data_IF_998547869470
#
_entry.id   IF_998547869470
#
_cell.length_a   1.000
_cell.length_b   1.000
_cell.length_c   1.000
_cell.angle_alpha   90.00
_cell.angle_beta   90.00
_cell.angle_gamma   90.00
#
_symmetry.space_group_name_H-M   'P 1'
#
loop_
_entity.id
_entity.type
_entity.pdbx_description
1 polymer ?
#
# COMPACT_ATOMS: atom_id res chain seq x y z
N UNK A 1 16.62 -19.05 11.65
CA UNK A 1 15.10 -18.78 11.16
C UNK A 1 14.96 -17.42 10.61
N UNK A 2 15.69 -16.55 10.69
CA UNK A 2 15.43 -14.94 9.91
C UNK A 2 15.58 -15.29 8.59
N UNK A 3 16.68 -15.71 7.83
CA UNK A 3 16.68 -15.63 6.19
C UNK A 3 15.58 -15.86 6.12
N UNK A 4 14.66 -16.85 6.38
CA UNK A 4 12.86 -17.41 5.53
C UNK A 4 12.13 -15.98 5.63
N UNK A 5 12.29 -14.87 6.89
CA UNK A 5 11.37 -13.68 6.79
C UNK A 5 11.83 -12.93 6.19
N UNK A 6 12.91 -12.63 5.80
CA UNK A 6 13.51 -11.76 4.31
C UNK A 6 13.46 -12.35 3.20
N UNK A 7 13.70 -14.01 2.46
CA UNK A 7 12.53 -14.29 1.53
C UNK A 7 11.44 -14.45 1.50
N UNK A 8 10.78 -14.58 2.48
CA UNK A 8 8.89 -14.66 2.52
C UNK A 8 8.39 -13.08 1.86
N UNK A 9 9.28 -12.05 2.20
CA UNK A 9 8.95 -10.97 1.90
C UNK A 9 9.57 -10.37 0.31
N UNK A 10 10.83 -10.85 0.13
CA UNK A 10 10.62 -10.88 -1.41
C UNK A 10 9.84 -11.46 -2.13
N UNK A 11 9.92 -12.65 -1.68
CA UNK A 11 9.07 -13.94 -2.77
C UNK A 11 7.45 -13.03 -2.60
N UNK A 12 7.15 -12.49 -1.60
CA UNK A 12 5.76 -11.98 -1.37
C UNK A 12 5.78 -10.45 -2.72
N UNK A 13 7.31 -9.57 -2.44
CA UNK A 13 6.68 -8.49 -3.55
C UNK A 13 7.33 -9.01 -4.69
N UNK A 14 7.92 -9.87 -4.86
CA UNK A 14 8.38 -10.56 -6.22
C UNK A 14 6.95 -11.01 -7.22
N UNK A 15 5.85 -12.04 -5.96
CA UNK A 15 4.61 -11.96 -6.94
C UNK A 15 4.07 -10.86 -6.82
N UNK A 16 4.01 -9.98 -6.30
CA UNK A 16 2.87 -8.40 -6.68
C UNK A 16 3.19 -8.26 -7.98
N UNK A 17 4.61 -8.20 -8.21
CA UNK A 17 5.08 -7.48 -9.08
C UNK A 17 4.82 -7.97 -10.47
N UNK A 18 4.81 -9.55 -10.47
CA UNK A 18 4.13 -10.59 -11.60
C UNK A 18 3.46 -10.17 -12.12
N UNK A 19 2.05 -10.24 -11.02
CA UNK A 19 0.85 -9.93 -11.57
C UNK A 19 0.35 -8.72 -11.59
N UNK A 20 1.00 -7.59 -11.25
CA UNK A 20 1.19 -6.25 -11.55
C UNK A 20 1.29 -6.16 -13.56
N UNK A 21 2.71 -6.59 -13.72
CA UNK A 21 2.62 -6.55 -15.11
C UNK A 21 1.74 -7.93 -16.04
N UNK A 22 1.09 -8.43 -15.33
CA UNK A 22 0.04 -9.04 -15.88
C UNK A 22 -0.92 -8.58 -16.32
N UNK A 23 -1.40 -7.74 -15.02
CA UNK A 23 -2.70 -6.66 -15.11
C UNK A 23 -2.31 -5.28 -16.34
N UNK A 24 -1.05 -4.52 -16.30
CA UNK A 24 -0.65 -4.31 -17.43
C UNK A 24 -0.62 -4.56 -18.97
N UNK A 25 -0.56 -5.46 -18.82
CA UNK A 25 -0.48 -6.71 -19.91
C UNK A 25 -2.30 -6.70 -20.36
N UNK A 26 -2.97 -6.79 -19.38
CA UNK A 26 -4.29 -7.02 -19.81
C UNK A 26 -5.23 -5.94 -19.95
N UNK A 27 -4.46 -4.36 -19.72
CA UNK A 27 -5.42 -3.04 -20.24
C UNK A 27 -5.49 -3.20 -21.54
N UNK A 28 -5.08 -3.15 -22.28
CA UNK A 28 -5.34 -3.01 -24.01
C UNK A 28 -5.76 -3.76 -24.90
N UNK A 29 -6.18 -5.17 -23.94
CA UNK A 29 -6.93 -6.28 -24.50
C UNK A 29 -8.41 -5.79 -24.60
N UNK A 30 -8.83 -6.11 -25.80
CA UNK A 30 -10.00 -5.93 -25.99
C UNK A 30 -10.87 -7.24 -25.47
N UNK A 31 -11.74 -6.60 -24.64
CA UNK A 31 -12.66 -8.16 -23.91
C UNK A 31 -13.82 -8.10 -23.84
N UNK A 32 -14.62 -7.65 -24.88
CA UNK A 32 -15.91 -7.35 -25.75
C UNK A 32 -16.46 -8.86 -25.42
N UNK A 33 -15.95 -9.44 -26.15
CA UNK A 33 -16.63 -10.84 -26.28
C UNK A 33 -17.08 -11.77 -25.02
N UNK A 34 -15.84 -11.31 -23.86
CA UNK A 34 -16.00 -12.10 -22.41
C UNK A 34 -15.70 -12.01 -21.56
N UNK A 35 -16.52 -10.81 -21.03
CA UNK A 35 -16.65 -9.57 -20.06
C UNK A 35 -16.69 -10.10 -18.84
N UNK A 36 -17.37 -11.53 -18.56
CA UNK A 36 -17.87 -11.88 -17.28
C UNK A 36 -16.46 -12.95 -16.85
N UNK A 37 -15.95 -13.58 -18.21
CA UNK A 37 -14.62 -14.11 -17.63
C UNK A 37 -13.86 -13.14 -17.22
N UNK A 38 -13.48 -12.09 -18.05
CA UNK A 38 -12.22 -10.92 -17.94
C UNK A 38 -12.58 -10.02 -16.84
N UNK A 39 -14.09 -9.77 -15.92
CA UNK A 39 -14.05 -9.39 -14.81
C UNK A 39 -13.54 -10.25 -13.77
N UNK A 40 -14.21 -12.38 -13.82
CA UNK A 40 -13.80 -12.86 -12.63
C UNK A 40 -11.92 -13.43 -12.77
N UNK A 41 -11.64 -13.18 -14.02
CA UNK A 41 -10.02 -12.91 -13.90
C UNK A 41 -9.73 -11.48 -12.88
N UNK A 42 -9.85 -10.69 -13.62
CA UNK A 42 -9.45 -9.37 -12.75
C UNK A 42 -10.00 -9.18 -11.41
N UNK A 43 -10.68 -10.06 -11.03
CA UNK A 43 -11.26 -10.06 -9.07
C UNK A 43 -10.27 -11.22 -8.96
N UNK A 44 -9.70 -12.10 -9.15
CA UNK A 44 -9.13 -13.32 -8.93
C UNK A 44 -7.51 -12.80 -8.54
N UNK A 45 -7.13 -11.91 -9.70
CA UNK A 45 -5.57 -10.97 -9.76
C UNK A 45 -5.84 -9.98 -8.67
N UNK A 46 -6.69 -9.07 -8.91
CA UNK A 46 -6.84 -8.11 -7.11
C UNK A 46 -6.65 -8.40 -6.17
N UNK A 47 -7.60 -9.77 -5.91
CA UNK A 47 -7.46 -10.40 -4.21
C UNK A 47 -6.25 -11.37 -3.90
N UNK A 48 -5.59 -11.36 -5.25
CA UNK A 48 -3.99 -12.12 -4.72
C UNK A 48 -2.92 -10.81 -4.61
N UNK A 49 -2.91 -9.57 -5.64
CA UNK A 49 -2.47 -8.27 -5.31
C UNK A 49 -2.68 -7.97 -3.89
N UNK A 50 -4.04 -8.14 -3.45
CA UNK A 50 -3.99 -7.33 -1.91
C UNK A 50 -3.36 -8.53 -0.80
N UNK A 51 -3.43 -9.64 -0.60
CA UNK A 51 -3.01 -10.41 -0.08
C UNK A 51 -1.36 -10.34 -0.24
N UNK A 52 -0.65 -10.45 -1.72
CA UNK A 52 0.51 -10.40 -1.23
C UNK A 52 1.37 -8.72 -0.76
N UNK A 53 0.19 -7.41 -0.95
CA UNK A 53 0.20 -6.18 -0.63
C UNK A 53 0.24 -6.93 1.25
N UNK A 54 -0.60 -6.91 1.61
CA UNK A 54 -0.67 -7.24 2.95
C UNK A 54 0.66 -8.18 3.45
N UNK A 55 0.97 -9.25 2.79
CA UNK A 55 1.92 -9.63 3.49
C UNK A 55 3.32 -8.89 3.43
N UNK A 56 3.60 -8.09 2.22
CA UNK A 56 4.57 -7.30 2.49
C UNK A 56 4.25 -5.61 3.64
N UNK A 57 3.20 -4.83 3.49
CA UNK A 57 3.21 -3.96 4.59
C UNK A 57 2.97 -4.85 6.04
N UNK A 58 2.46 -5.25 6.07
CA UNK A 58 2.64 -6.77 7.60
C UNK A 58 4.26 -6.76 8.10
N UNK A 59 4.90 -7.35 6.89
CA UNK A 59 6.48 -7.51 7.24
C UNK A 59 7.52 -6.13 7.22
N UNK A 60 6.93 -5.38 6.69
CA UNK A 60 7.42 -3.64 6.40
C UNK A 60 7.53 -3.74 7.78
N UNK A 61 6.26 -3.25 8.53
CA UNK A 61 5.66 -2.77 9.79
C UNK A 61 6.48 -4.00 10.71
N UNK A 62 6.38 -4.90 10.81
CA UNK A 62 6.98 -6.02 11.54
C UNK A 62 9.09 -5.86 11.56
N UNK A 63 9.51 -5.28 10.35
CA UNK A 63 11.52 -4.84 10.06
C UNK A 63 11.52 -3.50 10.75
N UNK A 64 10.70 -2.71 10.31
CA UNK A 64 10.15 -1.24 10.84
C UNK A 64 10.24 -1.05 12.28
N UNK A 65 9.61 -1.98 12.91
CA UNK A 65 9.52 -1.85 14.64
C UNK A 65 10.28 -2.19 15.36
N UNK A 66 11.48 -3.27 14.82
CA UNK A 66 12.97 -3.35 15.17
C UNK A 66 13.48 -2.56 15.04
N UNK A 67 13.44 -1.04 14.80
CA UNK A 67 13.92 0.04 14.71
C UNK A 67 13.65 0.98 15.55
N UNK A 68 14.28 1.87 16.02
CA UNK A 68 13.32 3.23 17.05
C UNK A 68 12.51 3.53 15.93
N UNK A 69 11.31 4.11 17.30
CA UNK A 69 10.04 4.30 16.39
C UNK A 69 10.19 5.29 15.56
N UNK A 70 11.00 6.15 15.02
CA UNK A 70 11.41 7.43 14.15
C UNK A 70 11.31 6.61 12.79
N UNK A 71 11.65 5.26 12.29
CA UNK A 71 11.78 4.58 11.40
C UNK A 71 10.48 3.91 10.50
N UNK A 72 9.30 3.85 12.15
CA UNK A 72 8.07 3.09 11.85
C UNK A 72 7.55 4.53 11.37
N UNK A 73 7.29 5.61 12.25
CA UNK A 73 6.52 7.01 11.52
C UNK A 73 6.78 7.22 10.08
N UNK A 74 8.33 6.96 9.61
CA UNK A 74 9.00 7.49 7.95
C UNK A 74 8.21 6.37 7.67
N UNK A 75 8.02 4.65 7.40
CA UNK A 75 7.31 3.91 7.08
C UNK A 75 5.56 4.78 6.66
N UNK A 76 4.99 5.02 7.64
CA UNK A 76 3.77 5.48 7.60
C UNK A 76 3.52 6.55 7.06
N UNK A 77 4.56 7.88 7.20
CA UNK A 77 4.63 8.93 6.32
C UNK A 77 4.28 8.33 4.82
N UNK A 78 5.51 7.60 4.76
CA UNK A 78 5.52 6.98 3.01
C UNK A 78 4.37 6.60 2.81
N UNK A 79 3.50 6.02 3.18
CA UNK A 79 2.29 5.80 2.75
C UNK A 79 1.40 6.73 2.41
N UNK A 80 1.48 7.92 3.37
CA UNK A 80 0.42 9.51 2.98
C UNK A 80 1.10 9.82 1.82
N UNK A 81 2.67 10.00 1.80
CA UNK A 81 2.84 10.87 0.52
C UNK A 81 2.66 9.75 -0.56
N UNK A 82 2.45 8.45 -0.89
CA UNK A 82 2.43 8.01 -1.89
C UNK A 82 0.66 8.53 -2.33
N UNK A 83 -0.42 8.01 -1.54
CA UNK A 83 -1.66 8.65 -1.33
C UNK A 83 -1.50 9.96 -1.97
N UNK A 84 -1.13 10.54 -1.88
CA UNK A 84 -0.96 12.47 -2.64
C UNK A 84 -0.26 12.20 -3.63
N UNK A 85 0.79 11.37 -3.88
CA UNK A 85 1.41 11.36 -5.15
C UNK A 85 0.14 10.70 -6.42
N UNK A 86 -0.52 10.13 -5.66
CA UNK A 86 -1.63 9.45 -6.96
C UNK A 86 -2.64 10.19 -7.06
N UNK A 87 -2.70 11.12 -6.42
CA UNK A 87 -3.85 12.07 -6.54
C UNK A 87 -3.35 13.09 -7.56
N UNK A 88 -2.09 13.74 -7.07
CA UNK A 88 -1.15 14.26 -8.26
C UNK A 88 -1.17 13.84 -9.72
N UNK A 89 -0.75 12.25 -10.03
CA UNK A 89 -0.92 11.71 -10.76
C UNK A 89 -2.33 12.09 -11.75
N UNK A 90 -3.17 11.67 -11.35
CA UNK A 90 -5.04 12.18 -11.47
C UNK A 90 -5.10 13.05 -12.17
N UNK A 91 -4.40 14.48 -11.71
CA UNK A 91 -4.82 15.92 -11.73
C UNK A 91 -4.28 15.82 -13.17
N UNK A 92 -2.85 15.31 -13.24
CA UNK A 92 -1.87 15.63 -14.56
C UNK A 92 -2.35 14.74 -15.65
N UNK A 93 -3.85 13.83 -15.28
CA UNK A 93 -4.17 12.88 -16.08
C UNK A 93 -4.93 13.67 -16.64
N UNK A 94 -5.88 14.37 -16.08
CA UNK A 94 -7.08 15.18 -16.69
C UNK A 94 -6.19 16.48 -17.18
N UNK A 95 -5.09 17.29 -16.92
CA UNK A 95 -4.78 18.05 -17.76
C UNK A 95 -3.96 18.33 -18.92
N UNK A 96 -3.79 16.61 -19.35
CA UNK A 96 -3.32 16.17 -20.06
C UNK A 96 -4.38 15.54 -21.33
N UNK A 97 -4.85 14.97 -20.63
CA UNK A 97 -6.17 14.04 -21.58
C UNK A 97 -6.94 14.93 -22.79
N UNK A 98 -6.94 16.28 -22.98
CA UNK A 98 -7.65 16.59 -24.12
C UNK A 98 -8.87 16.29 -24.33
N UNK A 99 -9.12 16.65 -25.76
CA UNK A 99 -11.00 16.64 -26.10
C UNK A 99 -11.01 14.97 -26.58
N UNK A 100 -10.08 14.53 -26.65
CA UNK A 100 -10.06 12.62 -27.54
C UNK A 100 -10.03 11.95 -25.91
N UNK A 101 -11.65 12.12 -25.23
CA UNK A 101 -11.36 11.40 -24.23
C UNK A 101 -11.03 9.59 -24.01
N UNK A 102 -11.37 8.93 -24.98
CA UNK A 102 -12.12 7.67 -24.81
C UNK A 102 -10.02 7.06 -25.61
N UNK A 103 -9.32 7.48 -26.91
CA UNK A 103 -7.92 6.84 -27.31
C UNK A 103 -7.20 7.48 -26.08
N UNK A 104 -7.46 8.22 -25.63
CA UNK A 104 -6.52 9.14 -24.42
C UNK A 104 -6.44 8.23 -23.04
N UNK A 105 -7.96 7.61 -22.80
CA UNK A 105 -8.04 6.57 -21.49
C UNK A 105 -7.36 5.86 -21.51
N UNK A 106 -7.29 4.61 -22.31
CA UNK A 106 -6.32 3.87 -22.51
C UNK A 106 -4.85 3.67 -22.49
N UNK A 107 -4.36 5.06 -23.36
CA UNK A 107 -2.95 5.71 -22.93
C UNK A 107 -2.50 5.59 -21.72
N UNK A 108 -3.66 6.81 -21.41
CA UNK A 108 -3.29 6.97 -19.96
C UNK A 108 -3.44 6.04 -19.10
N UNK A 109 -4.20 5.26 -18.88
CA UNK A 109 -4.27 3.68 -18.10
C UNK A 109 -2.91 3.18 -17.75
N UNK A 110 -2.40 2.88 -19.62
CA UNK A 110 -1.07 2.48 -19.56
C UNK A 110 0.06 2.67 -19.14
N UNK A 111 -0.06 4.40 -18.99
CA UNK A 111 0.92 5.22 -18.69
C UNK A 111 1.18 5.15 -16.67
N UNK A 112 0.12 4.98 -16.48
CA UNK A 112 -0.53 4.72 -15.05
C UNK A 112 0.61 3.80 -14.67
N UNK A 113 -0.21 1.96 -15.16
CA UNK A 113 -0.23 0.92 -15.05
C UNK A 113 1.55 1.03 -14.66
N UNK A 114 2.46 1.16 -15.86
CA UNK A 114 3.63 1.50 -16.50
C UNK A 114 4.31 2.29 -15.24
N UNK A 115 3.80 3.31 -14.78
CA UNK A 115 4.53 3.59 -13.88
C UNK A 115 4.53 3.20 -12.65
N UNK A 116 3.27 2.59 -12.47
CA UNK A 116 3.37 1.60 -11.04
C UNK A 116 4.40 0.22 -10.68
N UNK A 117 4.06 -0.29 -12.23
CA UNK A 117 4.79 -1.52 -12.07
C UNK A 117 6.74 -0.77 -11.86
N UNK A 118 6.97 0.53 -12.47
CA UNK A 118 8.78 1.45 -12.36
C UNK A 118 8.65 1.38 -10.74
N UNK A 119 7.31 1.88 -10.41
CA UNK A 119 7.82 2.24 -8.32
C UNK A 119 7.93 1.08 -7.43
N UNK A 120 7.39 -0.09 -8.49
CA UNK A 120 7.63 -1.55 -7.82
C UNK A 120 8.77 -2.15 -7.60
N UNK A 121 9.29 -1.72 -9.49
CA UNK A 121 10.85 -2.33 -9.30
C UNK A 121 11.89 -1.97 -8.61
N UNK A 122 11.33 -0.02 -8.38
CA UNK A 122 12.45 0.70 -7.34
C UNK A 122 12.51 -0.19 -5.97
N UNK A 123 11.38 -0.21 -5.46
CA UNK A 123 10.96 -0.58 -4.32
C UNK A 123 11.59 -1.86 -3.93
N UNK A 124 11.64 -3.06 -4.52
CA UNK A 124 12.21 -3.98 -4.81
C UNK A 124 13.79 -4.04 -5.16
N UNK A 125 14.43 -3.10 -5.60
CA UNK A 125 15.68 -2.78 -5.67
C UNK A 125 16.51 -2.14 -4.49
N UNK A 126 15.51 -1.47 -3.68
CA UNK A 126 15.55 -0.78 -2.54
C UNK A 126 15.56 -1.04 -1.40
N UNK A 127 14.44 -2.43 -1.05
CA UNK A 127 14.55 -3.67 -0.63
C UNK A 127 16.00 -4.86 -0.67
N UNK A 128 16.09 -4.60 -1.19
CA UNK A 128 17.36 -5.52 -1.65
C UNK A 128 18.67 -5.05 -1.14
N UNK A 129 18.67 -3.30 -1.40
CA UNK A 129 19.69 -2.33 -1.01
C UNK A 129 19.83 -2.53 0.32
N UNK A 130 18.85 -2.23 0.88
CA UNK A 130 17.84 -2.30 2.62
C UNK A 130 19.01 -3.73 3.17
N UNK A 131 18.39 -4.46 2.91
CA UNK A 131 18.85 -6.40 3.03
C UNK A 131 20.56 -6.58 3.55
N UNK A 132 21.13 -6.15 2.29
CA UNK A 132 22.27 -5.89 2.01
C UNK A 132 23.57 -4.65 3.29
N UNK A 133 22.88 -3.95 3.33
CA UNK A 133 23.75 -2.60 4.15
C UNK A 133 23.86 -3.56 5.53
N UNK A 134 25.57 -2.79 5.70
CA UNK A 134 25.67 -3.48 7.17
C UNK A 134 24.80 -2.86 8.56
N UNK A 135 23.87 -1.59 8.02
CA UNK A 135 23.23 -1.05 9.12
C UNK A 135 22.08 -2.33 9.72
N UNK A 136 21.54 -2.63 8.81
CA UNK A 136 20.54 -4.01 8.86
C UNK A 136 21.49 -5.15 9.54
N UNK A 137 22.31 -5.24 9.27
CA UNK A 137 23.15 -6.96 10.21
C UNK A 137 23.41 -6.00 11.66
N UNK A 138 23.94 -4.88 11.67
CA UNK A 138 24.28 -4.87 12.97
C UNK A 138 22.92 -4.55 14.09
N UNK A 139 21.54 -3.94 13.76
CA UNK A 139 20.64 -4.01 14.61
C UNK A 139 20.24 -5.07 14.52
N UNK A 140 20.26 -5.95 13.49
CA UNK A 140 19.95 -7.50 13.25
C UNK A 140 20.10 -8.73 14.12
N UNK A 141 21.87 -8.40 14.29
CA UNK A 141 22.30 -9.20 15.65
C UNK A 141 23.35 -8.95 16.54
N UNK A 142 22.47 -7.16 16.87
CA UNK A 142 23.07 -6.49 18.19
C UNK A 142 21.80 -6.81 18.92
N UNK A 143 20.51 -6.83 18.51
CA UNK A 143 19.04 -7.09 19.29
C UNK A 143 19.59 -8.34 19.68
N UNK A 144 20.44 -9.05 20.09
CA UNK A 144 20.68 -10.29 20.67
C UNK A 144 21.23 -9.76 22.53
N UNK A 145 21.51 -8.64 22.34
CA UNK A 145 21.65 -8.11 23.79
C UNK A 145 21.59 -6.45 23.20
N UNK A 146 20.90 -6.02 24.20
CA UNK A 146 20.97 -4.13 24.57
C UNK A 146 20.32 -3.37 23.14
N UNK A 147 18.88 -2.80 23.88
CA UNK A 147 18.66 -1.18 23.66
C UNK A 147 18.23 -0.63 23.13
N UNK A 148 16.50 -1.06 23.61
CA UNK A 148 16.06 0.15 22.56
C UNK A 148 14.74 1.15 23.83
N UNK A 149 15.67 1.45 24.81
CA UNK A 149 15.19 2.52 25.95
C UNK A 149 14.59 3.45 25.16
N UNK A 150 13.39 3.86 24.59
CA UNK A 150 12.87 5.18 24.76
C UNK A 150 11.31 5.35 24.97
N UNK A 151 10.43 5.20 25.67
CA UNK A 151 8.84 4.69 25.70
C UNK A 151 8.39 3.84 26.67
N UNK A 152 8.58 2.89 26.81
CA UNK A 152 8.09 1.60 27.69
C UNK A 152 8.82 1.51 29.16
N UNK A 153 8.24 3.02 29.86
CA UNK A 153 7.83 3.14 31.60
C UNK A 153 6.75 1.61 31.63
N UNK A 154 7.48 0.57 32.47
CA UNK A 154 7.16 -0.58 33.15
C UNK A 154 8.35 -1.29 32.64
N UNK A 155 9.39 -1.60 33.62
CA UNK A 155 9.82 -2.47 34.93
C UNK A 155 8.67 -3.57 34.74
N UNK A 156 9.95 -4.79 34.41
CA UNK A 156 10.52 -5.35 35.27
C UNK A 156 11.31 -6.85 35.08
N UNK A 157 12.66 -7.20 35.78
CA UNK A 157 13.28 -8.31 35.82
C UNK A 157 13.82 -9.06 34.73
N UNK A 158 15.31 -9.15 34.98
CA UNK A 158 16.20 -9.96 34.76
C UNK A 158 15.53 -11.46 34.37
N UNK A 159 15.77 -12.12 33.28
CA UNK A 159 16.23 -13.70 33.31
C UNK A 159 16.43 -14.00 31.73
N UNK A 160 17.28 -14.84 31.75
CA UNK A 160 18.17 -15.56 30.21
C UNK A 160 16.88 -16.40 29.47
N UNK A 161 15.29 -16.30 29.59
CA UNK A 161 14.53 -17.10 28.52
C UNK A 161 14.35 -15.88 27.78
N UNK A 162 14.25 -16.55 26.68
CA UNK A 162 13.01 -16.07 25.83
C UNK A 162 11.76 -16.10 26.15
N UNK A 163 11.08 -15.23 26.09
CA UNK A 163 9.69 -14.85 26.83
C UNK A 163 8.90 -15.30 25.38
N UNK A 164 8.05 -16.34 25.69
CA UNK A 164 6.95 -16.64 24.90
C UNK A 164 6.02 -15.18 25.42
N UNK A 165 6.25 -14.32 23.97
CA UNK A 165 5.47 -13.14 24.51
C UNK A 165 3.97 -13.52 24.04
N UNK A 166 3.11 -13.38 24.98
CA UNK A 166 1.87 -13.78 24.66
C UNK A 166 0.93 -12.60 24.39
N UNK A 167 0.88 -12.47 22.37
CA UNK A 167 0.36 -11.83 21.67
C UNK A 167 -0.52 -11.20 21.98
N UNK A 168 -1.57 -11.88 22.68
CA UNK A 168 -2.83 -11.54 23.39
C UNK A 168 -2.79 -10.97 24.23
N UNK A 169 -1.99 -10.91 25.75
CA UNK A 169 -1.54 -10.30 26.56
C UNK A 169 -1.67 -8.76 25.79
N UNK A 170 -1.06 -8.24 24.61
CA UNK A 170 -0.36 -7.31 24.36
C UNK A 170 -1.90 -6.60 23.45
N UNK A 171 -2.65 -7.34 23.70
CA UNK A 171 -3.40 -7.10 22.77
C UNK A 171 -4.67 -6.34 23.27
N UNK A 172 -4.50 -7.21 24.47
CA UNK A 172 -5.68 -6.31 25.67
C UNK A 172 -5.15 -5.26 26.28
N UNK A 173 -3.98 -5.32 26.08
CA UNK A 173 -3.41 -3.85 26.63
C UNK A 173 -3.50 -2.62 25.38
N UNK A 174 -3.55 -2.90 24.62
CA UNK A 174 -3.76 -1.75 23.71
C UNK A 174 -5.21 -1.57 23.14
N UNK A 175 -5.66 -2.34 23.33
CA UNK A 175 -7.32 -2.86 23.43
C UNK A 175 -8.38 -1.76 23.08
N UNK A 176 -7.91 -0.57 23.53
CA UNK A 176 -8.82 0.85 23.32
C UNK A 176 -8.45 1.52 22.52
N UNK A 177 -6.94 1.88 22.20
CA UNK A 177 -6.34 2.57 21.08
C UNK A 177 -6.33 1.75 19.37
N UNK A 178 -6.56 0.18 19.77
CA UNK A 178 -6.63 -0.23 18.60
C UNK A 178 -8.16 0.16 18.13
N UNK A 179 -9.37 0.01 19.35
CA UNK A 179 -10.42 0.01 18.77
C UNK A 179 -10.67 1.64 18.31
N UNK A 180 -10.10 2.35 18.96
CA UNK A 180 -10.17 3.82 18.32
C UNK A 180 -10.08 4.00 16.90
N UNK A 181 -8.77 3.59 16.82
CA UNK A 181 -8.01 3.59 14.96
C UNK A 181 -9.23 2.84 14.43
N UNK A 182 -9.50 1.74 14.41
CA UNK A 182 -10.39 0.33 13.51
C UNK A 182 -11.68 1.12 13.31
N UNK A 183 -12.31 1.83 14.73
CA UNK A 183 -14.13 2.79 14.72
C UNK A 183 -13.16 4.13 13.45
N UNK A 184 -12.29 4.70 13.69
CA UNK A 184 -11.54 6.10 12.20
C UNK A 184 -11.55 5.41 11.27
N UNK A 185 -11.05 3.89 11.22
CA UNK A 185 -11.17 3.50 9.46
C UNK A 185 -12.22 3.08 9.34
N UNK A 186 -13.47 2.32 9.83
CA UNK A 186 -14.96 2.33 9.72
C UNK A 186 -15.51 3.32 9.33
N UNK A 187 -15.37 4.09 9.60
CA UNK A 187 -15.98 5.51 9.22
C UNK A 187 -15.73 5.98 8.28
N UNK A 188 -13.98 6.69 8.23
CA UNK A 188 -13.82 6.83 6.79
C UNK A 188 -14.13 5.63 5.84
N UNK A 189 -14.04 4.41 5.56
CA UNK A 189 -14.20 3.50 4.79
C UNK A 189 -15.94 3.69 4.28
N UNK A 190 -17.12 4.03 5.60
CA UNK A 190 -17.99 4.53 5.33
C UNK A 190 -18.45 5.42 4.27
N UNK A 191 -17.97 6.45 5.06
CA UNK A 191 -17.64 8.07 4.47
C UNK A 191 -17.49 8.47 2.63
N UNK A 192 -16.50 7.54 2.69
CA UNK A 192 -15.56 7.35 1.21
C UNK A 192 -15.38 5.85 0.68
N UNK A 193 -16.82 5.54 -0.48
CA UNK A 193 -17.16 5.93 -1.40
C UNK A 193 -18.33 6.29 -1.41
N UNK A 194 -19.94 5.90 -0.66
CA UNK A 194 -20.92 6.08 -0.44
C UNK A 194 -21.38 7.16 -0.57
N UNK A 195 -20.37 8.21 0.40
CA UNK A 195 -21.15 9.60 -0.11
C UNK A 195 -20.68 10.31 -0.98
N UNK A 196 -19.38 9.97 -1.47
CA UNK A 196 -18.73 10.90 -2.35
C UNK A 196 -19.68 10.16 -4.14
N UNK A 197 -19.81 9.21 -4.06
CA UNK A 197 -20.73 8.30 -5.21
C UNK A 197 -21.78 9.09 -5.65
N UNK A 198 -22.49 9.75 -4.37
CA UNK A 198 -23.84 10.81 -4.64
C UNK A 198 -23.60 12.23 -5.00
N UNK A 199 -22.73 12.91 -5.33
CA UNK A 199 -22.42 13.77 -5.24
C UNK A 199 -22.71 13.90 -6.67
N UNK A 200 -23.49 14.88 -7.36
CA UNK A 200 -23.58 15.02 -8.36
C UNK A 200 -23.35 16.94 -8.79
N UNK A 201 -23.46 17.17 -10.11
CA UNK A 201 -22.89 18.09 -10.09
C UNK A 201 -23.59 18.90 -10.54
N UNK A 202 -23.40 20.35 -10.31
CA UNK A 202 -24.96 21.20 -9.98
C UNK A 202 -25.15 21.74 -11.16
N UNK A 203 -24.30 21.34 -12.16
CA UNK A 203 -24.33 22.01 -13.56
C UNK A 203 -25.29 21.50 -14.85
N UNK A 204 -26.56 21.04 -14.46
CA UNK A 204 -27.30 20.63 -15.08
C UNK A 204 -28.62 21.95 -15.61
N UNK A 205 -28.08 22.66 -16.34
CA UNK A 205 -28.57 23.62 -16.93
C UNK A 205 -28.37 25.14 -17.83
N UNK A 206 -27.38 25.23 -18.59
CA UNK A 206 -27.30 26.77 -19.41
C UNK A 206 -25.94 26.29 -20.13
N UNK A 207 -26.55 26.13 -21.51
CA UNK A 207 -25.97 25.48 -22.50
C UNK A 207 -24.62 26.93 -22.87
N UNK A 208 -24.03 27.64 -21.97
CA UNK A 208 -23.40 28.85 -22.60
C UNK A 208 -21.73 28.55 -21.82
N UNK A 209 -21.51 27.68 -21.15
CA UNK A 209 -19.62 27.31 -20.65
C UNK A 209 -19.34 26.08 -21.10
N UNK A 210 -18.05 25.62 -22.15
CA UNK A 210 -17.35 24.65 -22.45
C UNK A 210 -16.65 24.42 -21.24
N UNK A 211 -16.98 24.22 -20.20
CA UNK A 211 -16.13 23.51 -18.84
C UNK A 211 -15.90 22.04 -19.30
N UNK A 212 -14.32 22.07 -19.48
CA UNK A 212 -14.19 20.65 -19.51
C UNK A 212 -13.91 20.15 -18.43
N UNK A 213 -14.77 20.38 -17.12
CA UNK A 213 -14.74 19.70 -16.01
C UNK A 213 -16.57 18.88 -15.71
N UNK A 214 -17.40 19.76 -16.25
CA UNK A 214 -18.36 19.08 -16.40
C UNK A 214 -19.49 17.57 -17.22
N UNK A 215 -17.85 17.01 -17.53
CA UNK A 215 -18.27 15.79 -18.14
C UNK A 215 -17.76 14.22 -17.73
N UNK A 216 -17.90 13.98 -16.56
CA UNK A 216 -18.52 13.13 -15.75
C UNK A 216 -19.75 12.59 -15.21
#
# INVERSE_FOLDING_TARGET
MRINQQLKLVVALSIVIVFFIFTTILVPINSDSWQYSFFALTMVVVVTLNVGAAVFQGGLFGLSAQFPSKYLSAVLSGQALGAVFACLCRIVSIAVAGEDAVAAAVNSALVYFTLADITLLISMVAFLWMTKTAFYQFYTSSHGTSSGKEGATITTALSGKKPSINVWKVFLKIKWYALSVCLVFVVTLAMFPAITAKIRPMYTGTKEHPSIWARE
#
